data_IF_281404455277
#
_entry.id   IF_281404455277
#
_cell.length_a   1.000
_cell.length_b   1.000
_cell.length_c   1.000
_cell.angle_alpha   90.00
_cell.angle_beta   90.00
_cell.angle_gamma   90.00
#
_symmetry.space_group_name_H-M   'P 1'
#
loop_
_entity.id
_entity.type
_entity.pdbx_description
1 polymer ?
#
# COMPACT_ATOMS: atom_id res chain seq x y z
N UNK A 1 -24.01 12.44 26.57
CA UNK A 1 -23.08 11.40 25.61
C UNK A 1 -22.30 11.82 24.60
N UNK A 2 -20.96 12.51 24.55
CA UNK A 2 -20.29 13.53 23.75
C UNK A 2 -19.71 12.82 22.59
N UNK A 3 -19.90 11.50 22.13
CA UNK A 3 -19.92 10.94 20.71
C UNK A 3 -20.54 9.57 20.47
N UNK A 4 -21.02 9.81 19.32
CA UNK A 4 -22.14 8.43 19.01
C UNK A 4 -21.37 7.47 18.07
N UNK A 5 -20.35 8.24 17.66
CA UNK A 5 -19.37 6.86 17.04
C UNK A 5 -18.35 6.48 17.74
N UNK A 6 -17.79 5.24 17.81
CA UNK A 6 -16.65 4.73 18.42
C UNK A 6 -15.62 3.56 17.40
N UNK A 7 -15.10 4.04 17.22
CA UNK A 7 -13.99 3.25 17.09
C UNK A 7 -13.04 2.72 17.36
N UNK A 8 -12.56 1.14 17.99
CA UNK A 8 -11.90 0.94 19.07
C UNK A 8 -10.84 -0.20 18.33
N UNK A 9 -10.00 -0.25 19.06
CA UNK A 9 -9.25 -2.34 18.77
C UNK A 9 -9.75 -2.84 19.91
N UNK A 10 -9.83 -3.82 19.57
CA UNK A 10 -9.89 -5.39 20.39
C UNK A 10 -8.47 -5.68 20.38
N UNK A 11 -8.37 -6.62 22.75
CA UNK A 11 -7.08 -6.69 22.60
C UNK A 11 -6.69 -8.28 21.61
N UNK A 12 -7.37 -8.85 20.72
CA UNK A 12 -7.05 -9.78 19.55
C UNK A 12 -6.88 -8.73 18.31
N UNK A 13 -6.56 -7.48 18.12
CA UNK A 13 -6.02 -6.58 17.18
C UNK A 13 -7.53 -6.46 16.33
N UNK A 14 -8.18 -7.06 16.51
CA UNK A 14 -9.63 -6.74 15.52
C UNK A 14 -10.24 -5.14 15.75
N UNK A 15 -10.63 -4.96 14.58
CA UNK A 15 -11.05 -3.40 14.84
C UNK A 15 -12.97 -3.24 14.62
N UNK A 16 -12.92 -2.73 15.69
CA UNK A 16 -15.04 -2.49 15.98
C UNK A 16 -14.83 -1.06 15.57
N UNK A 17 -16.28 -0.54 15.18
CA UNK A 17 -16.85 0.81 14.87
C UNK A 17 -18.33 0.35 15.30
N UNK A 18 -18.55 1.43 16.37
CA UNK A 18 -19.94 1.12 16.92
C UNK A 18 -20.19 2.73 16.68
N UNK A 19 -21.59 2.48 16.51
CA UNK A 19 -22.79 3.56 16.40
C UNK A 19 -24.10 3.45 17.57
N UNK A 20 -24.41 4.84 17.70
CA UNK A 20 -25.30 4.24 19.13
C UNK A 20 -26.53 5.53 18.62
N UNK A 21 -27.72 5.22 18.56
CA UNK A 21 -28.77 6.50 18.48
C UNK A 21 -27.80 7.63 19.34
N UNK A 22 -28.76 9.12 18.97
CA UNK A 22 -29.23 9.03 17.09
C UNK A 22 -29.08 8.61 16.45
N UNK A 23 -27.74 8.96 15.93
CA UNK A 23 -27.05 8.49 14.95
C UNK A 23 -27.69 7.44 14.14
N UNK A 24 -27.80 5.99 15.13
CA UNK A 24 -28.47 4.93 14.49
C UNK A 24 -29.83 4.86 14.93
N UNK A 25 -31.16 5.03 14.39
CA UNK A 25 -32.44 5.44 15.09
C UNK A 25 -32.66 4.39 15.36
N UNK A 26 -32.40 2.91 14.72
CA UNK A 26 -32.84 1.78 15.15
C UNK A 26 -32.16 0.93 16.08
N UNK A 27 -31.56 1.54 16.92
CA UNK A 27 -30.24 1.52 18.14
C UNK A 27 -28.63 0.84 17.35
N UNK A 28 -28.38 0.30 18.17
CA UNK A 28 -27.12 0.30 18.53
C UNK A 28 -26.59 -0.67 17.50
N UNK A 29 -26.06 0.05 16.34
CA UNK A 29 -24.84 -0.71 15.07
C UNK A 29 -23.45 -1.04 15.65
N UNK A 30 -23.27 -2.41 15.37
CA UNK A 30 -21.68 -2.74 15.77
C UNK A 30 -21.22 -3.19 14.44
N UNK A 31 -20.15 -2.72 14.15
CA UNK A 31 -19.36 -3.97 12.89
C UNK A 31 -18.13 -4.21 13.46
N UNK A 32 -17.66 -5.55 13.67
CA UNK A 32 -16.48 -6.23 14.03
C UNK A 32 -15.83 -6.72 12.92
N UNK A 33 -14.35 -5.74 12.42
CA UNK A 33 -13.69 -6.69 11.70
C UNK A 33 -12.57 -7.29 12.17
N UNK A 34 -12.37 -8.92 12.51
CA UNK A 34 -12.06 -9.69 12.49
C UNK A 34 -10.28 -9.76 11.56
N UNK A 35 -9.21 -9.76 12.29
CA UNK A 35 -8.02 -9.62 11.69
C UNK A 35 -7.72 -11.12 11.88
N UNK A 36 -7.44 -11.78 10.92
CA UNK A 36 -7.45 -13.31 10.40
C UNK A 36 -5.98 -13.56 10.09
N UNK A 37 -4.88 -14.02 10.91
CA UNK A 37 -3.78 -14.65 10.30
C UNK A 37 -3.72 -15.91 9.38
N UNK A 38 -4.09 -15.80 8.55
CA UNK A 38 -3.87 -16.71 7.60
C UNK A 38 -2.34 -16.63 7.05
N UNK A 39 -2.11 -18.18 6.94
CA UNK A 39 -0.44 -18.15 6.77
C UNK A 39 -0.54 -18.53 4.95
N UNK A 40 -0.58 -16.94 4.38
CA UNK A 40 -0.62 -16.89 2.37
C UNK A 40 0.66 -16.96 1.95
N UNK A 41 0.82 -17.67 1.17
CA UNK A 41 1.94 -17.46 0.12
C UNK A 41 1.38 -16.80 -1.24
N UNK A 42 2.72 -16.40 -1.96
CA UNK A 42 2.49 -16.27 -3.51
C UNK A 42 1.60 -16.64 -4.01
N UNK A 43 1.64 -18.20 -4.10
CA UNK A 43 0.55 -19.24 -4.61
C UNK A 43 -0.52 -19.00 -4.52
N UNK A 44 -1.01 -18.76 -3.40
CA UNK A 44 -2.65 -18.09 -3.36
C UNK A 44 -2.95 -17.08 -3.74
N UNK A 45 -2.10 -16.18 -5.21
CA UNK A 45 -2.61 -15.12 -5.49
C UNK A 45 -2.49 -15.19 -7.09
N UNK A 46 -1.14 -16.36 -7.57
CA UNK A 46 -1.05 -16.42 -8.35
C UNK A 46 -0.34 -17.53 -9.22
N UNK A 47 -0.16 -18.00 -9.80
CA UNK A 47 0.16 -18.95 -10.42
C UNK A 47 1.95 -19.17 -10.90
N UNK A 48 2.98 -19.92 -11.17
CA UNK A 48 3.95 -19.65 -10.97
C UNK A 48 4.47 -18.93 -11.73
N UNK A 49 4.26 -18.27 -13.01
CA UNK A 49 5.23 -17.30 -14.23
C UNK A 49 5.04 -16.19 -12.87
N UNK A 50 3.70 -15.85 -12.97
CA UNK A 50 3.55 -14.38 -11.59
C UNK A 50 3.96 -14.70 -10.46
N UNK A 51 4.03 -15.08 -9.79
CA UNK A 51 4.66 -15.40 -8.80
C UNK A 51 6.00 -15.25 -8.72
N UNK A 52 6.43 -15.74 -10.03
CA UNK A 52 8.36 -15.79 -9.97
C UNK A 52 8.46 -14.16 -10.58
N UNK A 53 7.76 -13.72 -11.25
CA UNK A 53 7.31 -11.96 -11.75
C UNK A 53 7.89 -11.21 -10.83
N UNK A 54 7.07 -11.72 -9.71
CA UNK A 54 6.55 -10.83 -7.80
C UNK A 54 7.97 -11.42 -7.43
N UNK A 55 8.38 -12.10 -7.07
CA UNK A 55 9.70 -12.56 -6.37
C UNK A 55 10.58 -11.73 -6.69
N UNK A 56 11.08 -11.87 -8.19
CA UNK A 56 12.04 -10.77 -9.18
C UNK A 56 11.76 -9.57 -8.71
N UNK A 57 10.52 -8.97 -8.59
CA UNK A 57 10.20 -7.45 -8.80
C UNK A 57 10.61 -7.04 -7.36
N UNK A 58 10.44 -8.27 -6.35
CA UNK A 58 10.78 -8.04 -5.11
C UNK A 58 12.13 -7.96 -4.75
N UNK A 59 13.44 -9.06 -5.00
CA UNK A 59 14.33 -9.12 -4.80
C UNK A 59 14.82 -7.71 -6.00
N UNK A 60 14.80 -7.61 -6.80
CA UNK A 60 15.43 -6.58 -7.67
C UNK A 60 15.07 -5.18 -6.94
N UNK A 61 14.32 -5.07 -5.84
CA UNK A 61 13.51 -3.66 -5.12
C UNK A 61 13.45 -2.76 -5.95
N UNK A 62 12.31 -3.41 -6.98
CA UNK A 62 11.33 -2.34 -7.67
C UNK A 62 9.85 -1.75 -6.39
N UNK A 63 9.86 -0.49 -6.82
CA UNK A 63 8.70 -0.09 -5.82
C UNK A 63 7.19 -0.28 -6.44
N UNK A 64 6.62 -1.34 -5.69
CA UNK A 64 5.39 -1.62 -5.99
C UNK A 64 4.39 -0.93 -5.38
N UNK A 65 3.44 -0.79 -6.32
CA UNK A 65 1.88 -0.64 -5.80
C UNK A 65 1.17 -1.11 -5.99
N UNK A 66 0.28 -1.83 -4.48
CA UNK A 66 -0.70 -3.20 -4.69
C UNK A 66 -1.96 -2.34 -4.97
N UNK A 67 -3.07 -2.44 -5.94
CA UNK A 67 -4.01 -2.42 -5.71
C UNK A 67 -5.27 -2.93 -6.64
N UNK A 68 -6.58 -2.47 -5.77
CA UNK A 68 -7.60 -3.49 -5.89
C UNK A 68 -8.56 -2.77 -4.92
N UNK A 69 -10.09 -3.12 -5.28
CA UNK A 69 -11.46 -3.14 -4.56
C UNK A 69 -10.89 -3.11 -2.82
N UNK A 70 -12.19 -3.11 -1.89
CA UNK A 70 -12.45 -2.85 -0.23
C UNK A 70 -12.31 -4.46 -0.54
N UNK A 71 -11.44 -5.60 0.40
CA UNK A 71 -11.46 -7.08 0.33
C UNK A 71 -11.02 -7.66 -0.49
N UNK A 72 -10.57 -7.02 -1.39
CA UNK A 72 -9.52 -8.15 -2.57
C UNK A 72 -8.57 -9.01 -1.55
N UNK A 73 -7.82 -8.12 -0.97
CA UNK A 73 -6.90 -8.98 -0.53
C UNK A 73 -5.47 -8.00 -0.52
N UNK A 74 -5.33 -6.63 -0.91
CA UNK A 74 -4.03 -5.69 -1.30
C UNK A 74 -3.33 -5.87 0.00
N UNK A 75 -3.62 -5.95 1.43
CA UNK A 75 -2.73 -6.11 2.27
C UNK A 75 -2.10 -7.30 2.88
N UNK A 76 -3.29 -8.48 2.62
CA UNK A 76 -2.78 -9.79 2.40
C UNK A 76 -1.55 -9.92 1.46
N UNK A 77 -1.47 -9.32 0.23
CA UNK A 77 -0.60 -9.26 -0.77
C UNK A 77 0.53 -8.65 -0.40
N UNK A 78 0.24 -7.53 0.53
CA UNK A 78 1.64 -6.63 0.70
C UNK A 78 2.09 -7.51 1.74
N UNK A 79 1.89 -8.25 2.70
CA UNK A 79 1.75 -9.14 3.48
C UNK A 79 3.13 -10.54 2.85
N UNK A 80 2.81 -11.08 2.15
CA UNK A 80 3.38 -12.03 1.33
C UNK A 80 4.63 -11.32 0.75
N UNK A 81 4.22 -10.54 -0.08
CA UNK A 81 5.76 -9.42 -0.77
C UNK A 81 6.83 -9.38 0.11
N UNK A 82 6.35 -8.84 1.60
CA UNK A 82 7.40 -8.24 2.57
C UNK A 82 8.24 -9.35 2.99
N UNK A 83 7.02 -10.88 2.94
CA UNK A 83 7.74 -12.20 3.45
C UNK A 83 8.90 -12.61 2.96
N UNK A 84 8.97 -12.07 1.58
CA UNK A 84 10.29 -12.44 0.61
C UNK A 84 11.15 -11.31 0.65
N UNK A 85 11.18 -10.00 1.14
CA UNK A 85 12.32 -8.96 1.85
C UNK A 85 13.56 -9.84 2.59
N UNK A 86 15.20 -9.36 2.32
CA UNK A 86 15.98 -9.70 2.97
C UNK A 86 15.82 -9.47 4.10
N UNK A 87 16.35 -10.51 5.49
CA UNK A 87 16.74 -10.64 6.77
C UNK A 87 17.32 -9.20 7.13
N UNK A 88 18.19 -8.57 6.13
CA UNK A 88 19.18 -7.49 6.64
C UNK A 88 18.77 -6.51 6.66
N UNK A 89 17.47 -6.03 5.83
CA UNK A 89 16.89 -4.98 6.04
C UNK A 89 16.55 -4.34 6.62
N UNK A 90 16.67 -3.43 7.24
CA UNK A 90 15.49 -2.42 8.30
C UNK A 90 14.31 -1.93 7.11
N UNK A 91 13.33 -2.47 7.25
CA UNK A 91 11.92 -1.91 6.90
C UNK A 91 10.86 -1.22 8.24
N UNK A 92 10.62 0.00 7.55
CA UNK A 92 9.46 0.97 8.29
C UNK A 92 8.37 0.70 7.31
N UNK A 93 7.53 0.42 7.96
CA UNK A 93 5.96 0.09 7.57
C UNK A 93 5.28 1.01 8.29
N UNK A 94 4.19 1.70 7.92
CA UNK A 94 3.34 2.87 7.94
C UNK A 94 1.93 2.74 7.56
N UNK A 95 0.80 2.48 8.60
CA UNK A 95 0.11 2.21 8.91
C UNK A 95 -0.95 3.19 9.37
N UNK A 96 -2.52 3.77 9.07
CA UNK A 96 -3.73 4.30 9.70
C UNK A 96 -4.16 3.00 10.94
N UNK A 97 -4.43 1.76 10.90
CA UNK A 97 -4.52 0.42 11.77
C UNK A 97 -3.74 -0.61 11.23
N UNK A 98 -2.55 -1.15 12.04
CA UNK A 98 -1.48 -1.86 12.06
C UNK A 98 -2.16 -3.27 11.58
N UNK A 99 -1.98 -3.57 10.02
CA UNK A 99 -2.60 -4.85 9.62
C UNK A 99 -1.21 -5.36 8.81
N UNK A 100 -0.37 -5.22 8.71
CA UNK A 100 0.99 -5.91 8.38
C UNK A 100 1.37 -6.49 9.78
N UNK A 101 1.80 -8.00 9.56
CA UNK A 101 2.71 -8.77 10.17
C UNK A 101 3.90 -8.87 9.93
N UNK A 102 5.00 -8.02 9.92
CA UNK A 102 6.41 -7.84 9.64
C UNK A 102 7.26 -9.32 10.61
N UNK A 103 7.40 -10.38 9.89
CA UNK A 103 8.29 -11.55 10.93
C UNK A 103 9.60 -10.74 9.98
N UNK A 104 10.13 -9.71 10.06
CA UNK A 104 11.24 -9.36 9.65
C UNK A 104 12.22 -8.53 10.89
N UNK A 105 13.65 -9.73 11.31
CA UNK A 105 14.13 -9.10 12.73
C UNK A 105 14.68 -7.30 12.83
N UNK A 106 14.76 -6.94 11.75
CA UNK A 106 14.58 -5.02 11.85
C UNK A 106 13.30 -4.46 11.40
N UNK A 107 11.83 -5.00 11.84
CA UNK A 107 11.33 -4.01 11.28
C UNK A 107 10.57 -3.30 12.22
N UNK A 108 10.39 -2.13 11.62
CA UNK A 108 9.55 -0.86 12.57
C UNK A 108 8.55 -0.63 12.25
N UNK A 109 7.04 -0.82 13.05
CA UNK A 109 5.64 -0.61 12.58
C UNK A 109 5.33 0.56 13.43
N UNK A 110 4.88 1.30 12.51
CA UNK A 110 3.80 2.92 12.99
C UNK A 110 2.95 2.91 12.56
N UNK A 111 2.37 3.63 13.33
CA UNK A 111 0.62 3.79 13.43
C UNK A 111 0.13 4.86 13.42
N UNK A 112 -0.58 5.64 13.02
CA UNK A 112 -1.35 6.96 13.22
C UNK A 112 -2.33 7.05 14.39
N UNK A 113 -2.34 8.39 14.99
CA UNK A 113 -3.05 8.31 15.76
C UNK A 113 -3.88 9.20 15.83
N UNK A 114 -5.31 9.28 15.84
CA UNK A 114 -6.08 10.83 16.08
C UNK A 114 -6.29 11.35 17.02
N UNK A 115 -6.39 12.56 17.14
CA UNK A 115 -6.67 13.50 17.98
C UNK A 115 -7.41 12.87 19.23
N UNK A 116 -6.42 13.22 20.77
CA UNK A 116 -7.37 12.66 21.97
C UNK A 116 -8.16 13.89 22.45
N UNK A 117 -9.17 13.34 22.69
CA UNK A 117 -10.50 14.20 23.61
C UNK A 117 -9.86 14.86 24.94
N UNK A 118 -8.60 14.61 25.02
CA UNK A 118 -8.08 15.38 26.25
C UNK A 118 -6.86 16.70 25.42
N UNK A 119 -7.22 16.98 24.25
CA UNK A 119 -6.68 18.11 23.14
C UNK A 119 -4.93 17.20 22.74
N UNK A 120 -4.46 16.23 22.95
CA UNK A 120 -3.44 15.37 22.19
C UNK A 120 -3.23 15.76 21.32
N UNK A 121 -2.66 16.41 20.43
CA UNK A 121 -2.57 16.35 18.41
C UNK A 121 -2.69 15.18 17.92
N UNK A 122 -2.98 14.70 17.48
CA UNK A 122 -2.97 13.14 16.05
C UNK A 122 -1.30 13.38 15.43
N UNK A 123 -1.16 12.25 15.17
CA UNK A 123 0.22 11.90 14.28
C UNK A 123 -0.52 11.23 13.29
N UNK A 124 -0.11 12.14 11.61
CA UNK A 124 -0.98 11.68 10.82
C UNK A 124 0.24 10.89 9.87
N UNK A 125 -0.75 10.24 8.80
CA UNK A 125 0.25 9.69 7.64
C UNK A 125 1.66 10.66 7.33
N UNK A 126 1.27 11.35 6.98
CA UNK A 126 2.56 12.75 6.17
C UNK A 126 3.71 12.68 7.63
N UNK A 127 3.03 12.75 8.70
CA UNK A 127 4.07 12.97 9.47
C UNK A 127 4.93 11.15 10.04
N UNK A 128 4.35 10.74 10.13
CA UNK A 128 4.57 8.99 10.18
C UNK A 128 5.67 8.81 8.68
N UNK A 129 5.37 9.44 7.89
CA UNK A 129 6.28 9.09 6.53
C UNK A 129 7.60 10.13 6.42
N UNK A 130 7.76 11.32 6.56
CA UNK A 130 8.47 12.36 7.19
C UNK A 130 9.29 11.98 8.45
N UNK A 131 8.92 10.97 9.06
CA UNK A 131 9.82 10.25 10.25
C UNK A 131 10.21 9.25 9.75
N UNK A 132 9.88 8.47 8.98
CA UNK A 132 10.30 6.56 8.19
C UNK A 132 11.70 7.50 7.83
N UNK A 133 12.09 8.59 7.57
CA UNK A 133 12.92 8.61 6.50
C UNK A 133 14.46 9.44 7.58
N UNK A 134 14.08 9.42 8.75
CA UNK A 134 14.44 9.70 9.89
C UNK A 134 15.28 8.11 10.41
N UNK A 135 14.22 7.21 10.08
CA UNK A 135 14.88 5.63 10.90
C UNK A 135 15.97 5.58 10.16
N UNK A 136 16.40 5.64 8.76
CA UNK A 136 17.63 5.22 8.61
C UNK A 136 16.73 4.19 7.58
N UNK A 137 15.67 3.89 7.04
CA UNK A 137 15.02 2.68 6.34
C UNK A 137 15.41 2.22 5.08
N UNK A 138 15.57 1.23 4.55
CA UNK A 138 16.06 0.30 3.74
C UNK A 138 14.77 0.37 2.44
N UNK A 139 14.05 -0.05 3.25
CA UNK A 139 12.61 0.09 2.33
C UNK A 139 11.56 0.94 3.26
N UNK A 140 10.36 1.32 2.61
CA UNK A 140 9.43 2.14 3.61
C UNK A 140 8.09 1.38 3.01
N UNK A 141 7.19 0.92 3.70
CA UNK A 141 5.70 -0.10 3.73
C UNK A 141 4.46 1.02 3.93
N UNK A 142 3.75 1.49 2.89
CA UNK A 142 2.49 2.10 3.25
C UNK A 142 1.65 1.57 3.26
N UNK A 143 0.65 1.33 4.17
CA UNK A 143 -0.21 0.43 4.36
C UNK A 143 -1.04 1.19 3.23
N UNK A 144 -1.66 2.14 2.53
CA UNK A 144 -2.50 2.60 2.37
C UNK A 144 -2.02 3.91 1.80
N UNK A 145 -2.37 4.53 0.43
CA UNK A 145 -2.57 5.72 -0.18
C UNK A 145 -3.44 6.08 -0.12
N UNK A 146 -3.89 6.98 0.63
CA UNK A 146 -5.47 8.20 0.44
C UNK A 146 -5.52 9.38 0.27
N UNK A 147 -4.47 10.34 0.45
CA UNK A 147 -4.45 11.53 0.99
C UNK A 147 -3.00 11.91 0.29
N UNK A 148 -3.10 13.24 1.34
CA UNK A 148 -1.48 14.51 1.18
C UNK A 148 -0.22 13.31 1.48
N UNK A 149 -0.20 12.45 1.79
CA UNK A 149 1.09 11.39 2.17
C UNK A 149 1.54 11.12 0.92
N UNK A 150 0.99 11.07 -0.28
CA UNK A 150 1.33 10.55 -1.60
C UNK A 150 2.46 11.25 -2.29
N UNK A 151 2.39 12.84 -1.61
CA UNK A 151 3.58 13.67 -2.04
C UNK A 151 4.79 13.21 -1.41
N UNK A 152 4.66 13.07 -0.23
CA UNK A 152 6.16 12.64 0.74
C UNK A 152 6.45 11.53 0.17
N UNK A 153 5.54 10.16 -0.15
CA UNK A 153 5.78 8.88 -0.39
C UNK A 153 6.94 8.67 -1.93
N UNK A 154 6.62 9.95 -2.82
CA UNK A 154 6.97 9.90 -4.17
C UNK A 154 8.20 10.56 -4.08
N UNK A 155 8.20 11.44 -3.11
CA UNK A 155 9.83 11.91 -2.67
C UNK A 155 10.29 11.13 -2.23
N UNK A 156 10.33 10.76 -0.95
CA UNK A 156 10.80 9.37 -0.29
C UNK A 156 11.62 8.29 -1.82
N UNK A 157 10.01 7.69 -2.49
CA UNK A 157 10.91 6.98 -3.17
C UNK A 157 11.89 6.89 -4.60
N UNK A 158 12.07 8.95 -4.79
CA UNK A 158 13.01 9.38 -5.55
C UNK A 158 14.00 9.46 -4.87
N UNK A 159 14.06 9.30 -3.48
CA UNK A 159 15.24 9.80 -3.04
C UNK A 159 16.09 8.75 -2.45
N UNK A 160 16.11 7.33 -2.44
CA UNK A 160 16.95 5.93 -2.41
C UNK A 160 16.11 4.74 -1.58
N UNK A 161 14.72 5.38 -1.53
CA UNK A 161 14.29 4.15 -1.02
C UNK A 161 13.75 2.77 -1.60
N UNK A 162 14.73 2.65 -2.16
CA UNK A 162 14.25 1.27 -3.48
C UNK A 162 13.52 0.37 -2.90
N UNK A 163 12.31 -0.88 -3.50
CA UNK A 163 11.95 -1.71 -3.04
C UNK A 163 10.95 -1.39 -2.19
N UNK A 164 10.38 -0.20 -2.13
CA UNK A 164 9.12 -0.06 -1.09
C UNK A 164 7.99 -0.31 -1.83
N UNK A 165 6.79 -0.69 -0.82
CA UNK A 165 5.45 -1.37 -1.73
C UNK A 165 4.67 -0.01 -0.81
N UNK A 166 3.88 -0.24 -1.56
CA UNK A 166 2.30 0.76 -0.95
C UNK A 166 0.91 -0.08 -1.58
N UNK A 167 -0.35 0.37 -1.03
CA UNK A 167 -1.64 0.08 -1.51
C UNK A 167 -2.17 1.23 -1.96
N UNK A 168 -3.15 1.03 -2.51
CA UNK A 168 -4.16 2.18 -2.89
C UNK A 168 -5.26 1.26 -3.41
N UNK A 169 -6.58 2.19 -2.84
CA UNK A 169 -7.68 1.77 -4.01
C UNK A 169 -8.22 2.11 -5.17
N UNK A 170 -8.15 0.99 -6.24
CA UNK A 170 -8.40 1.34 -7.73
C UNK A 170 -9.08 -0.02 -8.35
N UNK A 171 -10.07 0.16 -9.47
CA UNK A 171 -10.55 -1.23 -10.22
C UNK A 171 -9.42 -1.83 -11.21
N UNK A 172 -8.78 -0.94 -11.12
CA UNK A 172 -7.70 -1.61 -12.21
C UNK A 172 -6.13 -0.87 -11.89
N UNK A 173 -4.97 -1.65 -12.52
CA UNK A 173 -3.81 -1.36 -12.50
C UNK A 173 -3.43 0.20 -12.44
N UNK A 174 -4.00 0.42 -13.84
CA UNK A 174 -4.23 1.92 -14.74
C UNK A 174 -4.89 3.05 -13.85
N UNK A 175 -6.09 2.48 -13.16
CA UNK A 175 -7.10 3.73 -12.55
C UNK A 175 -6.62 4.15 -10.90
N UNK A 176 -5.22 2.91 -10.78
CA UNK A 176 -4.65 3.15 -9.05
C UNK A 176 -3.27 4.75 -9.64
N UNK A 177 -2.78 4.38 -11.16
CA UNK A 177 -1.92 5.74 -11.54
C UNK A 177 -2.70 6.81 -11.70
N UNK A 178 -4.39 7.32 -12.42
CA UNK A 178 -4.15 8.11 -12.28
C UNK A 178 -5.63 8.57 -10.86
N UNK A 179 -5.38 7.74 -9.87
CA UNK A 179 -5.94 8.09 -8.56
C UNK A 179 -4.83 8.91 -8.10
N UNK A 180 -3.52 8.46 -8.19
CA UNK A 180 -2.25 9.26 -7.40
C UNK A 180 -1.79 9.99 -7.82
N UNK A 181 -2.16 10.44 -9.62
CA UNK A 181 -1.88 11.14 -9.96
C UNK A 181 -3.12 12.67 -9.55
N UNK A 182 -4.69 12.33 -9.46
CA UNK A 182 -5.32 12.94 -9.14
C UNK A 182 -5.12 13.35 -7.09
N UNK A 183 -4.65 12.57 -6.66
CA UNK A 183 -4.30 12.93 -4.96
C UNK A 183 -3.16 14.04 -5.02
N UNK A 184 -1.72 13.52 -5.92
CA UNK A 184 -0.79 14.81 -5.79
C UNK A 184 -1.77 15.89 -6.95
N UNK A 185 -2.47 16.15 -7.23
CA UNK A 185 -3.08 17.09 -8.34
C UNK A 185 -3.67 18.01 -7.11
N UNK A 186 -4.58 17.02 -6.21
CA UNK A 186 -5.24 17.85 -5.38
C UNK A 186 -4.28 18.54 -4.09
N UNK A 187 -3.40 18.43 -3.80
CA UNK A 187 -2.76 18.19 -2.85
C UNK A 187 -1.29 19.56 -3.07
N UNK A 188 -1.05 19.42 -4.56
CA UNK A 188 -0.05 20.53 -4.94
C UNK A 188 -0.45 20.53 -6.16
N UNK A 189 -1.58 21.77 -6.41
CA UNK A 189 -2.15 22.29 -7.31
C UNK A 189 -1.64 22.81 -8.50
N UNK A 190 -0.31 23.45 -8.26
CA UNK A 190 0.25 24.13 -9.21
C UNK A 190 1.47 23.22 -9.60
N UNK A 191 1.19 22.25 -9.60
CA UNK A 191 2.35 21.03 -10.27
C UNK A 191 1.72 21.19 -11.69
N UNK A 192 2.36 20.60 -12.72
CA UNK A 192 1.63 20.48 -14.16
C UNK A 192 1.66 18.57 -14.07
N UNK A 193 0.84 18.62 -14.92
CA UNK A 193 0.43 16.64 -14.92
C UNK A 193 1.33 15.90 -15.54
N UNK A 194 2.19 16.62 -16.40
CA UNK A 194 3.46 16.10 -17.14
C UNK A 194 4.52 16.04 -15.84
N UNK A 195 4.93 16.83 -14.93
CA UNK A 195 5.97 17.00 -14.06
C UNK A 195 5.51 15.87 -12.79
N UNK A 196 4.00 15.71 -12.72
CA UNK A 196 3.57 14.90 -11.86
C UNK A 196 3.95 13.02 -12.48
N UNK A 197 3.54 13.12 -13.71
CA UNK A 197 3.76 11.54 -14.30
C UNK A 197 5.35 11.63 -14.24
N UNK A 198 6.26 12.35 -14.55
CA UNK A 198 7.46 12.15 -14.45
C UNK A 198 7.76 11.67 -12.81
N UNK A 199 7.43 12.32 -12.04
CA UNK A 199 7.46 11.80 -10.37
C UNK A 199 7.01 10.70 -10.11
N UNK A 200 5.60 10.10 -10.81
CA UNK A 200 5.19 8.51 -10.63
C UNK A 200 6.16 7.76 -11.48
N UNK A 201 6.45 8.17 -12.81
CA UNK A 201 7.54 7.25 -13.62
C UNK A 201 8.79 7.04 -13.15
N UNK A 202 9.56 7.80 -12.38
CA UNK A 202 10.49 7.82 -11.21
C UNK A 202 10.55 7.30 -9.97
N UNK A 203 9.88 7.20 -9.39
CA UNK A 203 9.12 6.90 -8.29
C UNK A 203 8.94 5.47 -8.11
N UNK A 204 8.06 4.87 -8.99
CA UNK A 204 6.96 3.65 -9.49
C UNK A 204 7.37 2.94 -10.15
N UNK A 205 7.67 1.57 -9.77
CA UNK A 205 8.54 0.60 -11.01
C UNK A 205 6.98 -0.10 -11.63
N UNK A 206 6.37 -0.58 -10.67
CA UNK A 206 5.27 -1.46 -11.23
C UNK A 206 3.70 -1.27 -10.15
N UNK A 207 2.66 -1.47 -11.04
CA UNK A 207 1.23 -1.89 -10.10
C UNK A 207 0.87 -3.29 -10.65
N UNK A 208 0.65 -3.77 -9.28
CA UNK A 208 0.15 -5.08 -9.14
C UNK A 208 -1.80 -5.20 -8.70
N UNK A 209 -2.25 -5.25 -9.98
CA UNK A 209 -3.90 -5.22 -9.32
C UNK A 209 -4.28 -6.86 -9.24
N UNK A 210 -4.53 -6.30 -7.51
CA UNK A 210 -5.35 -8.00 -6.93
C UNK A 210 -6.88 -7.92 -7.04
N UNK A 211 -8.02 -9.08 -7.51
CA UNK A 211 -8.77 -9.46 -7.82
C UNK A 211 -9.35 -9.97 -6.63
N UNK A 212 -10.69 -10.89 -6.60
CA UNK A 212 -11.28 -11.66 -5.73
C UNK A 212 -12.26 -11.92 -6.83
N UNK A 213 -12.62 -12.97 -6.80
CA UNK A 213 -13.99 -13.65 -7.67
C UNK A 213 -15.31 -13.84 -6.93
N UNK A 214 -16.37 -14.44 -7.59
CA UNK A 214 -17.21 -14.56 -7.02
C UNK A 214 -17.12 -15.71 -5.75
N UNK A 215 -16.40 -16.86 -5.63
CA UNK A 215 -15.82 -17.87 -4.87
C UNK A 215 -15.35 -17.50 -3.45
N UNK A 216 -14.71 -16.28 -4.02
CA UNK A 216 -13.97 -15.55 -2.41
C UNK A 216 -12.51 -15.87 -2.84
N UNK A 217 -12.50 -16.51 -3.90
CA UNK A 217 -10.39 -17.30 -4.21
C UNK A 217 -10.23 -14.97 -4.18
N UNK A 218 -8.70 -14.86 -3.78
CA UNK A 218 -7.91 -13.88 -4.38
C UNK A 218 -7.10 -14.08 -5.29
N UNK A 219 -6.49 -13.02 -6.62
CA UNK A 219 -5.84 -13.55 -7.53
C UNK A 219 -4.83 -12.69 -7.98
N UNK A 220 -3.83 -12.27 -8.63
CA UNK A 220 -3.59 -11.19 -9.67
C UNK A 220 -4.14 -11.21 -10.47
N UNK A 221 -4.61 -10.46 -11.37
CA UNK A 221 -5.42 -10.07 -12.36
C UNK A 221 -4.91 -9.33 -13.51
N UNK A 222 -3.75 -8.90 -12.88
CA UNK A 222 -2.87 -7.77 -13.53
C UNK A 222 -1.76 -6.87 -12.94
N UNK A 223 -0.64 -7.29 -14.08
CA UNK A 223 0.56 -6.59 -13.67
C UNK A 223 1.65 -5.51 -14.45
N UNK A 224 1.14 -4.33 -14.22
CA UNK A 224 2.38 -3.16 -15.29
C UNK A 224 3.02 -2.37 -14.37
N UNK A 225 4.03 -2.67 -15.23
CA UNK A 225 5.71 -1.74 -15.29
C UNK A 225 5.22 -0.22 -16.11
N UNK A 226 5.79 0.45 -14.94
CA UNK A 226 6.15 1.59 -15.62
C UNK A 226 7.49 2.57 -16.15
N UNK A 227 7.19 2.90 -17.26
CA UNK A 227 8.39 3.66 -17.93
C UNK A 227 9.02 4.70 -17.25
N UNK A 228 10.33 4.35 -17.39
CA UNK A 228 10.90 6.06 -16.67
C UNK A 228 10.26 7.17 -17.06
N UNK A 229 10.00 7.41 -18.20
CA UNK A 229 9.55 8.74 -19.02
C UNK A 229 8.11 8.32 -18.97
N UNK A 230 6.69 8.38 -18.08
CA UNK A 230 6.00 8.28 -17.72
C UNK A 230 4.53 9.07 -18.65
N UNK A 231 5.02 9.02 -20.02
CA UNK A 231 3.95 10.00 -20.90
C UNK A 231 2.63 9.77 -20.71
N UNK A 232 2.08 8.46 -19.70
CA UNK A 232 0.47 8.10 -19.67
C UNK A 232 0.78 6.21 -20.08
N UNK A 233 1.57 5.89 -20.95
CA UNK A 233 1.82 4.82 -21.52
C UNK A 233 2.35 3.53 -20.30
N UNK A 234 1.88 2.49 -20.09
CA UNK A 234 2.39 1.33 -19.64
C UNK A 234 2.38 0.42 -20.27
N UNK A 235 3.60 -0.38 -19.78
CA UNK A 235 4.02 -1.85 -20.37
C UNK A 235 2.78 -2.72 -19.48
N UNK A 236 2.06 -4.10 -20.03
CA UNK A 236 1.53 -4.75 -19.08
C UNK A 236 2.51 -5.68 -19.46
N UNK A 237 2.85 -6.44 -17.89
CA UNK A 237 3.68 -7.62 -17.99
C UNK A 237 2.59 -8.47 -17.47
N UNK A 238 1.58 -8.85 -17.48
CA UNK A 238 0.56 -9.81 -17.08
C UNK A 238 -0.55 -8.96 -17.27
N UNK A 239 -1.48 -9.79 -17.87
CA UNK A 239 -2.69 -9.49 -18.20
C UNK A 239 -3.98 -10.60 -18.31
N UNK A 240 -3.73 -11.47 -17.38
CA UNK A 240 -4.55 -12.64 -17.33
C UNK A 240 -4.39 -13.86 -18.11
N UNK A 241 -3.70 -13.59 -19.06
CA UNK A 241 -2.86 -14.90 -19.91
C UNK A 241 -1.98 -15.12 -20.05
N UNK A 242 -0.99 -13.80 -20.74
CA UNK A 242 0.81 -14.03 -20.90
C UNK A 242 1.33 -13.46 -19.36
N UNK A 243 2.12 -14.11 -18.93
CA UNK A 243 3.70 -13.23 -18.77
C UNK A 243 4.71 -12.69 -19.12
N UNK A 244 5.39 -11.14 -19.32
CA UNK A 244 6.38 -10.60 -20.20
C UNK A 244 7.36 -10.15 -18.74
N UNK A 245 8.52 -10.50 -19.17
CA UNK A 245 9.76 -10.10 -18.17
C UNK A 245 9.85 -8.85 -17.74
N UNK A 246 10.03 -8.40 -16.76
CA UNK A 246 9.94 -6.76 -16.20
C UNK A 246 11.13 -6.20 -16.84
N UNK A 247 11.68 -4.95 -17.01
CA UNK A 247 12.85 -4.24 -17.34
C UNK A 247 13.26 -3.39 -16.30
N UNK A 248 12.55 -3.27 -15.29
CA UNK A 248 13.45 -2.80 -14.00
C UNK A 248 14.04 -3.28 -13.02
N UNK A 249 14.72 -2.54 -12.30
CA UNK A 249 15.56 -3.37 -11.79
C UNK A 249 16.20 -1.61 -11.08
N UNK A 250 16.54 -1.69 -9.36
CA UNK A 250 16.76 -0.75 -8.68
C UNK A 250 18.37 -0.94 -7.63
N UNK A 251 18.73 -2.73 -7.73
CA UNK A 251 19.86 -3.10 -7.44
C UNK A 251 20.97 -2.67 -7.62
N UNK A 252 21.18 -1.76 -8.19
CA UNK A 252 22.29 -0.84 -8.93
C UNK A 252 22.73 0.57 -8.07
N UNK A 253 21.33 1.26 -7.86
CA UNK A 253 21.25 2.29 -7.31
C UNK A 253 21.60 2.64 -5.75
N UNK A 254 22.28 1.61 -5.22
CA UNK A 254 23.37 1.78 -4.12
C UNK A 254 25.06 2.57 -4.32
#
# INVERSE_FOLDING_TARGET
RTSPIVDARLRDGSRMCAVIPPVSPQGMCVSIRRFTQQALTLQHFAEEPVAELMLHAVRNRCNIVVSGKAGSGKTSLLNVLCSHMRNNERIVSIEDVRELTLALPNAVQLETRPNTPEGLPGVTMTDLVRTALRLRPDRIIIGEIRGVEVVDMLSALNTGHAGSLSTCHAHTAQQALLRIESLVLQHCPQWKRETIRDHIGSAIDMVVHVSRDTSGRRFISEVIEIPLSFLGQVRHLFNGNEVVPSTRSRTSLR
#
